data_IF_438657130764
#
_entry.id   IF_438657130764
#
_cell.length_a   1.000
_cell.length_b   1.000
_cell.length_c   1.000
_cell.angle_alpha   90.00
_cell.angle_beta   90.00
_cell.angle_gamma   90.00
#
_symmetry.space_group_name_H-M   'P 1'
#
loop_
_entity.id
_entity.type
_entity.pdbx_description
1 polymer ?
#
# COMPACT_ATOMS: atom_id res chain seq x y z
N UNK A 1 22.15 -15.88 -9.72
CA UNK A 1 20.86 -15.60 -8.70
C UNK A 1 19.70 -16.57 -9.61
N UNK A 2 19.32 -17.30 -10.45
CA UNK A 2 18.52 -17.96 -11.08
C UNK A 2 18.60 -19.49 -10.43
N UNK A 3 19.68 -19.82 -10.26
CA UNK A 3 19.49 -21.64 -9.62
C UNK A 3 21.05 -21.86 -8.53
N UNK A 4 20.06 -21.42 -7.17
CA UNK A 4 21.00 -22.39 -6.15
C UNK A 4 19.74 -23.81 -5.01
N UNK A 5 20.25 -24.10 -5.26
CA UNK A 5 20.31 -25.32 -4.11
C UNK A 5 19.44 -25.06 -3.10
N UNK A 6 18.71 -25.80 -2.53
CA UNK A 6 18.00 -25.07 -0.93
C UNK A 6 17.15 -23.60 -0.84
N UNK A 7 16.86 -22.91 -2.14
CA UNK A 7 15.90 -21.57 -2.37
C UNK A 7 14.88 -22.02 -2.88
N UNK A 8 13.71 -21.25 -1.60
CA UNK A 8 12.55 -21.06 -2.17
C UNK A 8 12.34 -19.97 -2.75
N UNK A 9 11.05 -20.23 -4.03
CA UNK A 9 10.67 -18.98 -5.02
C UNK A 9 9.12 -18.71 -4.95
N UNK A 10 8.57 -17.93 -4.39
CA UNK A 10 7.39 -17.46 -4.90
C UNK A 10 6.91 -16.04 -5.32
N UNK A 11 5.84 -16.06 -6.05
CA UNK A 11 5.42 -14.92 -6.55
C UNK A 11 4.08 -14.37 -5.92
N UNK A 12 4.10 -13.30 -5.95
CA UNK A 12 2.78 -12.78 -5.22
C UNK A 12 2.37 -11.93 -5.91
N UNK A 13 0.97 -11.55 -6.28
CA UNK A 13 -0.28 -10.17 -6.92
C UNK A 13 -0.65 -10.01 -5.64
N UNK A 14 -0.56 -8.56 -5.79
CA UNK A 14 -1.34 -8.08 -4.93
C UNK A 14 -2.25 -6.62 -5.54
N UNK A 15 -3.55 -6.14 -4.83
CA UNK A 15 -4.17 -5.27 -4.73
C UNK A 15 -3.97 -4.61 -3.50
N UNK A 16 -3.98 -3.41 -3.78
CA UNK A 16 -4.08 -2.59 -2.23
C UNK A 16 -4.35 -1.15 -2.62
N UNK A 17 -4.76 -0.15 -1.65
CA UNK A 17 -5.92 0.63 -1.19
C UNK A 17 -5.29 1.37 -0.41
N UNK A 18 -4.61 2.45 -0.14
CA UNK A 18 -4.15 3.66 0.63
C UNK A 18 -5.04 4.96 0.53
N UNK A 19 -5.36 5.18 1.86
CA UNK A 19 -6.55 6.28 1.90
C UNK A 19 -5.61 7.37 3.10
N UNK A 20 -5.28 8.37 3.03
CA UNK A 20 -4.83 9.58 3.64
C UNK A 20 -5.91 10.63 3.80
N UNK A 21 -6.45 11.25 4.80
CA UNK A 21 -7.72 11.94 5.63
C UNK A 21 -6.30 13.57 5.87
N UNK A 22 -7.19 14.21 6.38
CA UNK A 22 -6.57 15.66 7.25
C UNK A 22 -7.30 14.67 8.89
N UNK A 23 -7.17 15.24 9.90
CA UNK A 23 -7.30 15.27 10.71
C UNK A 23 -8.95 15.55 11.54
N UNK A 24 -9.46 16.24 10.76
CA UNK A 24 -10.67 16.88 10.71
C UNK A 24 -11.17 16.76 9.51
N UNK A 25 -12.22 15.28 9.53
CA UNK A 25 -12.86 14.73 7.86
C UNK A 25 -14.21 15.94 7.93
N UNK A 26 -14.75 16.64 8.57
CA UNK A 26 -16.10 16.98 8.35
C UNK A 26 -15.96 18.52 8.25
N UNK A 27 -14.81 19.22 7.78
CA UNK A 27 -14.45 19.89 7.20
C UNK A 27 -14.55 19.77 5.59
N UNK A 28 -15.22 21.05 4.94
CA UNK A 28 -15.03 20.57 3.40
C UNK A 28 -14.25 21.98 2.82
N UNK A 29 -13.44 23.06 3.66
CA UNK A 29 -12.68 23.59 2.96
C UNK A 29 -11.12 22.90 3.35
N UNK A 30 -10.04 23.45 2.19
CA UNK A 30 -8.56 23.15 2.22
C UNK A 30 -8.03 23.78 3.58
N UNK A 31 -7.48 22.39 4.77
CA UNK A 31 -7.15 22.76 5.77
C UNK A 31 -5.64 22.93 5.49
N UNK A 32 -4.93 24.13 5.39
CA UNK A 32 -3.29 24.55 5.26
C UNK A 32 -3.22 24.31 6.62
N UNK A 33 -1.92 23.43 6.58
CA UNK A 33 -1.05 23.10 7.39
C UNK A 33 -1.23 21.28 7.99
N UNK A 34 -2.29 20.90 7.22
CA UNK A 34 -2.90 19.19 7.71
C UNK A 34 -2.27 19.06 5.98
N UNK A 35 -2.14 17.44 6.39
CA UNK A 35 -1.97 16.59 4.82
C UNK A 35 -3.25 16.62 4.13
N UNK A 36 -3.70 17.05 3.15
CA UNK A 36 -4.00 16.36 2.21
C UNK A 36 -5.19 15.20 2.02
N UNK A 37 -6.60 15.69 1.34
CA UNK A 37 -6.78 14.40 1.42
C UNK A 37 -6.23 13.74 -0.09
N UNK A 38 -5.76 12.35 -0.03
CA UNK A 38 -5.04 11.35 -1.40
C UNK A 38 -5.74 9.92 -1.25
N UNK A 39 -6.56 9.17 -2.16
CA UNK A 39 -5.74 8.03 -2.50
C UNK A 39 -5.19 7.39 -3.26
N UNK A 40 -3.98 6.10 -3.13
CA UNK A 40 -3.22 5.36 -3.48
C UNK A 40 -4.18 3.98 -3.93
N UNK A 41 -4.32 3.48 -5.06
CA UNK A 41 -4.47 2.00 -5.31
C UNK A 41 -3.69 1.91 -6.43
N UNK A 42 -3.22 0.46 -6.13
CA UNK A 42 -2.51 -0.08 -6.92
C UNK A 42 -2.28 -1.44 -6.72
N UNK A 43 -1.67 -2.01 -7.81
CA UNK A 43 -1.00 -3.64 -8.27
C UNK A 43 0.35 -3.99 -7.67
N UNK A 44 0.80 -4.63 -6.81
CA UNK A 44 2.05 -5.31 -6.71
C UNK A 44 2.34 -6.70 -7.47
N UNK A 45 3.40 -6.96 -7.93
CA UNK A 45 4.45 -7.78 -7.76
C UNK A 45 5.11 -7.74 -7.19
N UNK A 46 5.34 -9.53 -6.29
CA UNK A 46 6.25 -9.54 -5.47
C UNK A 46 7.06 -10.61 -5.67
N UNK A 47 8.36 -10.85 -5.48
CA UNK A 47 9.02 -11.88 -5.78
C UNK A 47 9.63 -12.28 -4.83
N UNK A 48 9.75 -13.23 -4.35
CA UNK A 48 10.37 -14.28 -2.79
C UNK A 48 11.14 -15.10 -3.41
N UNK A 49 12.29 -14.99 -2.48
CA UNK A 49 13.22 -16.05 -3.10
C UNK A 49 14.42 -16.18 -1.21
N UNK A 50 13.84 -17.76 -0.60
CA UNK A 50 14.20 -17.57 0.37
C UNK A 50 15.14 -18.85 0.89
N UNK A 51 15.80 -18.50 1.96
CA UNK A 51 16.11 -20.07 2.48
C UNK A 51 16.00 -20.38 3.84
N UNK A 52 16.83 -21.37 4.74
CA UNK A 52 16.75 -21.33 6.23
C UNK A 52 17.18 -20.14 6.98
N UNK A 53 18.03 -19.44 6.32
CA UNK A 53 19.05 -17.99 7.28
C UNK A 53 18.34 -16.84 6.50
N UNK A 54 18.18 -17.00 5.41
CA UNK A 54 17.34 -15.76 4.74
C UNK A 54 16.52 -15.27 4.00
N UNK A 55 15.77 -13.86 3.31
CA UNK A 55 14.88 -14.14 3.10
C UNK A 55 15.26 -12.43 2.12
N UNK A 56 15.02 -12.51 0.72
CA UNK A 56 15.26 -11.59 -0.09
C UNK A 56 13.80 -11.71 -0.98
N UNK A 57 13.02 -10.09 -1.03
CA UNK A 57 12.00 -9.59 -1.28
C UNK A 57 12.11 -8.29 -2.57
N UNK A 58 12.00 -8.97 -3.80
CA UNK A 58 11.67 -7.78 -4.76
C UNK A 58 10.43 -7.24 -4.88
N UNK A 59 9.31 -6.24 -4.77
CA UNK A 59 8.70 -5.75 -5.30
C UNK A 59 8.19 -4.57 -6.22
N UNK A 60 7.39 -4.70 -7.40
CA UNK A 60 7.56 -3.61 -8.10
C UNK A 60 5.61 -3.27 -8.19
N UNK A 61 5.61 -1.82 -7.33
CA UNK A 61 4.34 -1.34 -7.23
C UNK A 61 3.82 -0.25 -8.39
N UNK A 62 2.74 -0.44 -9.49
CA UNK A 62 2.19 0.46 -9.91
C UNK A 62 0.69 0.91 -10.01
N UNK A 63 0.10 2.08 -9.51
CA UNK A 63 -1.16 2.10 -9.38
C UNK A 63 -1.12 4.02 -9.61
N UNK A 64 -2.66 4.38 -9.21
CA UNK A 64 -2.83 6.02 -9.17
C UNK A 64 -3.48 6.43 -7.95
N UNK A 65 -2.87 7.85 -8.05
CA UNK A 65 -3.01 8.72 -6.94
C UNK A 65 -4.56 9.44 -7.25
N UNK A 66 -4.92 9.89 -6.28
CA UNK A 66 -5.86 11.35 -6.31
C UNK A 66 -7.28 10.30 -7.36
N UNK A 67 -8.08 11.24 -7.35
CA UNK A 67 -9.72 11.06 -7.97
C UNK A 67 -9.76 9.44 -8.76
N UNK A 68 -8.69 9.65 -9.32
CA UNK A 68 -8.80 8.26 -10.34
C UNK A 68 -8.19 6.79 -9.32
N UNK A 69 -7.92 7.05 -7.90
CA UNK A 69 -7.78 5.65 -6.99
C UNK A 69 -8.96 5.64 -6.87
N UNK A 70 -9.84 6.31 -6.56
CA UNK A 70 -11.30 5.48 -6.20
C UNK A 70 -11.45 5.26 -4.34
N UNK A 71 -10.72 6.35 -3.77
CA UNK A 71 -10.21 6.18 -2.38
C UNK A 71 -11.67 7.25 -1.76
N UNK A 72 -12.54 7.97 -2.66
CA UNK A 72 -13.50 8.78 -1.58
C UNK A 72 -14.64 7.88 -1.93
N UNK A 73 -14.71 7.00 -2.65
CA UNK A 73 -15.88 5.89 -3.02
C UNK A 73 -15.68 4.97 -1.84
N UNK A 74 -14.30 4.58 -1.97
CA UNK A 74 -14.33 3.30 -0.76
C UNK A 74 -14.50 3.60 0.46
N UNK A 75 -14.12 5.33 0.95
CA UNK A 75 -13.94 5.78 2.78
C UNK A 75 -15.51 6.16 2.53
N UNK A 76 -16.69 7.08 1.88
CA UNK A 76 -17.83 6.72 1.70
C UNK A 76 -18.51 5.44 2.13
N UNK A 77 -18.43 4.58 1.36
CA UNK A 77 -18.87 3.29 1.42
C UNK A 77 -18.43 2.54 2.90
N UNK A 78 -17.59 2.73 3.51
CA UNK A 78 -16.99 2.39 4.37
C UNK A 78 -17.68 2.66 5.54
N UNK A 79 -17.73 4.45 5.79
CA UNK A 79 -18.22 5.40 6.87
C UNK A 79 -19.74 4.97 6.48
N UNK A 80 -20.32 4.54 5.67
CA UNK A 80 -22.15 4.05 5.26
C UNK A 80 -22.66 2.75 5.85
N UNK A 81 -21.52 1.93 5.93
CA UNK A 81 -21.87 0.85 6.48
C UNK A 81 -21.22 0.70 7.74
N UNK A 82 -21.00 1.32 8.36
CA UNK A 82 -20.16 2.10 10.09
C UNK A 82 -21.42 3.15 10.31
N UNK A 83 -21.97 3.77 9.72
CA UNK A 83 -23.25 4.28 10.12
C UNK A 83 -22.22 5.82 11.12
N UNK A 84 -20.77 6.17 10.28
CA UNK A 84 -20.27 7.17 11.06
C UNK A 84 -20.02 8.57 9.84
N UNK A 85 -19.46 9.18 10.59
CA UNK A 85 -19.59 10.79 9.71
C UNK A 85 -18.87 10.98 8.23
N UNK A 86 -19.23 11.27 7.31
CA UNK A 86 -19.18 11.29 5.91
C UNK A 86 -18.25 12.40 6.09
N UNK A 87 -17.03 11.95 4.92
CA UNK A 87 -15.73 13.07 5.07
C UNK A 87 -16.53 14.05 3.99
N UNK A 88 -15.99 15.04 4.19
CA UNK A 88 -15.94 16.05 3.40
C UNK A 88 -15.43 17.01 2.47
N UNK A 89 -14.37 16.62 2.56
CA UNK A 89 -13.09 17.48 2.13
C UNK A 89 -12.34 16.67 0.83
N UNK A 90 -13.00 15.76 -0.05
CA UNK A 90 -12.61 15.13 -0.66
C UNK A 90 -12.07 15.80 -2.24
N UNK A 91 -13.17 17.10 -2.36
CA UNK A 91 -13.05 18.26 -3.22
C UNK A 91 -11.68 18.53 -3.61
N UNK A 92 -11.06 18.59 -2.07
CA UNK A 92 -9.57 19.11 -2.36
C UNK A 92 -8.34 18.50 -2.62
N UNK A 93 -8.54 16.97 -2.93
CA UNK A 93 -7.56 16.02 -2.75
C UNK A 93 -6.59 16.24 -4.09
N UNK A 94 -5.37 15.59 -3.90
CA UNK A 94 -4.52 15.50 -4.71
C UNK A 94 -4.89 15.39 -5.92
N UNK A 95 -4.54 15.75 -7.35
CA UNK A 95 -4.92 15.62 -8.75
C UNK A 95 -4.45 14.08 -9.10
N UNK A 96 -4.68 13.91 -10.11
CA UNK A 96 -4.73 12.22 -10.60
C UNK A 96 -3.05 12.28 -11.30
N UNK A 97 -2.39 10.69 -10.62
CA UNK A 97 -0.59 11.18 -11.01
C UNK A 97 -0.65 9.28 -11.03
N UNK A 98 0.17 8.93 -11.90
CA UNK A 98 0.38 7.74 -11.77
C UNK A 98 1.28 7.78 -10.91
N UNK A 99 1.44 6.84 -10.46
CA UNK A 99 3.23 6.08 -9.39
C UNK A 99 3.73 4.97 -9.56
N UNK A 100 5.03 4.95 -9.30
CA UNK A 100 5.63 3.67 -9.59
C UNK A 100 6.33 3.61 -8.29
N UNK A 101 6.59 2.25 -7.71
CA UNK A 101 7.61 1.77 -6.56
C UNK A 101 8.31 0.86 -6.92
N UNK A 102 9.77 0.74 -5.85
CA UNK A 102 10.28 -0.20 -6.50
C UNK A 102 11.11 -0.55 -5.31
N UNK A 103 11.00 -1.54 -4.62
CA UNK A 103 11.66 -2.04 -3.74
C UNK A 103 12.73 -3.17 -3.41
N UNK A 104 13.40 -3.50 -2.62
CA UNK A 104 14.36 -4.71 -2.63
C UNK A 104 14.27 -4.62 -1.10
N UNK A 105 14.38 -5.95 -0.01
CA UNK A 105 14.60 -5.90 1.46
C UNK A 105 14.78 -7.11 1.59
N UNK A 106 16.00 -7.40 2.46
CA UNK A 106 16.65 -8.55 2.52
C UNK A 106 16.42 -8.87 4.35
N UNK A 107 15.75 -10.04 4.75
CA UNK A 107 15.18 -10.75 5.97
C UNK A 107 16.28 -11.65 6.54
N UNK A 108 17.27 -11.35 7.34
CA UNK A 108 17.79 -12.43 7.92
C UNK A 108 17.32 -13.30 9.16
N UNK A 109 17.22 -14.58 9.27
CA UNK A 109 16.71 -15.23 10.12
C UNK A 109 17.68 -15.43 11.48
N UNK A 110 18.32 -15.05 12.84
CA UNK A 110 19.16 -14.79 13.27
C UNK A 110 18.99 -15.94 14.30
N UNK A 111 17.68 -16.73 14.35
CA UNK A 111 17.47 -18.02 15.31
C UNK A 111 16.67 -19.01 14.12
N UNK A 112 17.35 -19.87 13.79
CA UNK A 112 17.37 -21.09 13.40
C UNK A 112 16.99 -22.09 14.13
N UNK A 113 15.91 -22.89 14.33
CA UNK A 113 15.95 -24.07 15.32
C UNK A 113 17.23 -25.15 14.54
N UNK A 114 18.12 -25.40 14.99
CA UNK A 114 18.88 -26.47 15.26
C UNK A 114 18.01 -27.56 15.07
N UNK A 115 17.67 -28.33 13.93
CA UNK A 115 16.59 -29.61 13.85
C UNK A 115 17.89 -30.84 14.33
N UNK A 116 17.75 -30.87 15.42
CA UNK A 116 18.31 -32.09 15.92
C UNK A 116 17.84 -33.31 15.28
#
# INVERSE_FOLDING_TARGET
MVNRPGYQRNIGLSLGQNIYTPEDISRRDLIKGDRPYAGWTYLALTFHVKNTAKMDVFEVTMGLVGPASLAEETQRIVHRWLDTHDPKGWRNQLKNEVGVNIGWQRNWRLLSKCVA
#
